data_IF_822588697291
#
_entry.id   IF_822588697291
#
_cell.length_a   1.000
_cell.length_b   1.000
_cell.length_c   1.000
_cell.angle_alpha   90.00
_cell.angle_beta   90.00
_cell.angle_gamma   90.00
#
_symmetry.space_group_name_H-M   'P 1'
#
loop_
_entity.id
_entity.type
_entity.pdbx_description
1 polymer ?
#
# COMPACT_ATOMS: atom_id res chain seq x y z
N UNK A 1 25.83 -0.74 2.36
CA UNK A 1 24.63 -0.79 2.77
C UNK A 1 23.56 0.11 2.32
N UNK A 2 23.33 0.13 0.78
CA UNK A 2 22.80 1.38 0.07
C UNK A 2 21.25 1.72 0.60
N UNK A 3 21.38 3.38 0.88
CA UNK A 3 20.06 3.82 1.52
C UNK A 3 19.38 3.63 0.40
N UNK A 4 17.94 3.13 0.77
CA UNK A 4 17.36 2.96 -0.41
C UNK A 4 16.39 3.97 -1.28
N UNK A 5 17.23 4.74 -2.29
CA UNK A 5 16.57 5.50 -3.64
C UNK A 5 15.45 6.36 -2.71
N UNK A 6 15.60 7.93 -2.46
CA UNK A 6 14.13 8.16 -2.54
C UNK A 6 12.98 7.69 -3.63
N UNK A 7 12.60 6.69 -3.31
CA UNK A 7 11.54 6.48 -4.47
C UNK A 7 10.37 7.27 -4.41
N UNK A 8 10.20 8.31 -5.92
CA UNK A 8 9.53 9.33 -5.79
C UNK A 8 7.88 8.63 -5.73
N UNK A 9 6.99 9.40 -5.18
CA UNK A 9 5.87 9.33 -4.74
C UNK A 9 5.06 10.41 -6.17
N UNK A 10 3.56 9.42 -5.92
CA UNK A 10 2.98 10.28 -7.08
C UNK A 10 2.21 11.41 -6.41
N UNK A 11 2.17 12.18 -7.27
CA UNK A 11 1.40 13.49 -6.52
C UNK A 11 -0.05 13.40 -6.33
N UNK A 12 -0.65 12.80 -7.19
CA UNK A 12 -2.22 12.25 -7.16
C UNK A 12 -2.55 11.40 -6.00
N UNK A 13 -1.70 10.48 -5.81
CA UNK A 13 -1.99 9.22 -5.33
C UNK A 13 -1.35 9.00 -3.98
N UNK A 14 -0.28 9.99 -3.73
CA UNK A 14 0.42 9.86 -2.79
C UNK A 14 0.96 8.73 -2.62
N UNK A 15 1.29 7.57 -3.53
CA UNK A 15 2.31 5.90 -3.41
C UNK A 15 3.14 6.29 -3.95
N UNK A 16 3.96 5.06 -3.53
CA UNK A 16 5.05 5.11 -4.16
C UNK A 16 5.11 4.86 -5.70
N UNK A 17 5.73 5.26 -6.65
CA UNK A 17 5.61 5.11 -8.32
C UNK A 17 7.50 4.31 -7.92
N UNK A 18 6.67 3.01 -8.86
CA UNK A 18 7.96 2.25 -9.67
C UNK A 18 8.20 2.33 -11.19
N UNK A 19 9.46 1.89 -11.32
CA UNK A 19 9.68 2.60 -13.14
C UNK A 19 8.79 1.51 -14.13
N UNK A 20 8.83 0.52 -13.59
CA UNK A 20 8.66 -0.99 -13.87
C UNK A 20 7.72 -1.43 -13.11
N UNK A 21 7.07 -2.76 -13.76
CA UNK A 21 5.95 -3.90 -13.21
C UNK A 21 7.07 -4.28 -12.39
N UNK A 22 8.12 -5.06 -13.46
CA UNK A 22 9.06 -5.92 -12.11
C UNK A 22 9.61 -5.16 -10.50
N UNK A 23 9.93 -4.02 -10.74
CA UNK A 23 10.42 -3.64 -9.72
C UNK A 23 9.57 -3.64 -8.87
N UNK A 24 7.88 -3.04 -9.10
CA UNK A 24 6.74 -3.22 -8.03
C UNK A 24 6.62 -4.96 -8.13
N UNK A 25 6.61 -5.42 -8.44
CA UNK A 25 6.38 -7.00 -8.31
C UNK A 25 7.31 -7.46 -7.22
N UNK A 26 8.99 -7.25 -7.42
CA UNK A 26 10.43 -7.31 -6.24
C UNK A 26 9.68 -6.91 -5.25
N UNK A 27 9.17 -5.36 -4.89
CA UNK A 27 8.61 -5.04 -3.71
C UNK A 27 7.68 -5.68 -3.07
N UNK A 28 6.75 -5.97 -4.03
CA UNK A 28 5.28 -6.59 -3.21
C UNK A 28 5.74 -7.66 -2.48
N UNK A 29 6.65 -8.51 -3.53
CA UNK A 29 7.52 -9.87 -2.83
C UNK A 29 7.85 -9.71 -1.56
N UNK A 30 9.45 -8.43 -1.24
CA UNK A 30 9.80 -8.28 -0.27
C UNK A 30 8.74 -7.79 1.00
N UNK A 31 7.65 -6.80 0.70
CA UNK A 31 6.78 -7.24 1.81
C UNK A 31 6.54 -8.00 2.17
N UNK A 32 5.57 -8.88 1.61
CA UNK A 32 5.37 -10.40 1.88
C UNK A 32 6.15 -11.21 2.43
N UNK A 33 7.16 -11.16 2.39
CA UNK A 33 8.47 -11.92 2.80
C UNK A 33 8.75 -11.68 3.91
N UNK A 34 8.60 -10.13 4.91
CA UNK A 34 8.96 -9.50 6.02
C UNK A 34 7.48 -8.40 6.36
N UNK A 35 6.80 -8.61 5.93
CA UNK A 35 5.51 -8.15 6.58
C UNK A 35 5.23 -7.29 7.87
N UNK A 36 5.01 -5.70 8.03
CA UNK A 36 5.27 -4.79 9.39
C UNK A 36 4.22 -5.90 9.98
N UNK A 37 4.22 -6.04 10.91
CA UNK A 37 3.44 -7.05 11.91
C UNK A 37 2.18 -6.35 12.52
N UNK A 38 2.13 -4.95 12.39
CA UNK A 38 1.13 -3.93 12.77
C UNK A 38 0.59 -3.88 11.35
N UNK A 39 0.90 -3.72 10.49
CA UNK A 39 0.35 -2.95 9.05
C UNK A 39 -0.46 -4.74 8.43
N UNK A 40 0.41 -5.33 8.93
CA UNK A 40 -0.49 -6.73 8.69
C UNK A 40 -1.54 -7.02 9.43
N UNK A 41 -1.52 -7.06 10.71
CA UNK A 41 -2.57 -7.31 11.75
C UNK A 41 -4.10 -6.03 11.48
N UNK A 42 -3.57 -5.03 10.77
CA UNK A 42 -4.61 -4.03 10.33
C UNK A 42 -4.86 -4.04 8.67
N UNK A 43 -4.46 -5.38 8.26
CA UNK A 43 -5.02 -5.74 6.84
C UNK A 43 -4.35 -4.14 6.23
N UNK A 44 -3.66 -3.52 6.29
CA UNK A 44 -2.79 -2.65 5.41
C UNK A 44 -1.54 -3.41 4.60
N UNK A 45 -1.52 -4.74 4.49
CA UNK A 45 -0.70 -4.94 2.83
C UNK A 45 -1.26 -4.52 1.69
N UNK A 46 -0.21 -4.33 0.84
CA UNK A 46 -0.38 -4.52 -0.64
C UNK A 46 -0.49 -5.66 -1.21
N UNK A 47 -1.26 -6.17 -1.95
CA UNK A 47 -1.97 -7.22 -2.49
C UNK A 47 -1.71 -7.42 -3.90
N UNK A 48 -1.71 -6.49 -4.47
CA UNK A 48 -1.44 -6.21 -6.30
C UNK A 48 -0.72 -5.19 -7.10
N UNK A 49 -0.14 -4.89 -7.84
CA UNK A 49 0.88 -4.50 -8.31
C UNK A 49 -0.45 -3.52 -9.42
N UNK A 50 -0.36 -2.33 -9.71
CA UNK A 50 -1.03 -1.82 -10.87
C UNK A 50 -0.50 -0.28 -11.46
N UNK A 51 -0.75 -0.30 -13.12
CA UNK A 51 -0.49 0.95 -13.63
C UNK A 51 -0.91 1.91 -13.42
N UNK A 52 -0.26 3.22 -12.61
CA UNK A 52 -0.70 4.85 -12.75
C UNK A 52 -1.69 5.12 -13.57
N UNK A 53 -2.74 5.67 -13.94
CA UNK A 53 -3.17 6.31 -15.26
C UNK A 53 -3.00 8.17 -15.72
N UNK A 54 -2.61 8.24 -14.37
CA UNK A 54 -2.00 9.90 -13.96
C UNK A 54 -0.44 10.24 -14.24
N UNK A 55 0.26 8.99 -13.90
CA UNK A 55 1.63 9.16 -13.81
C UNK A 55 2.29 8.39 -14.69
N UNK A 56 1.82 7.33 -15.07
CA UNK A 56 1.82 5.89 -15.96
C UNK A 56 3.27 5.16 -15.75
N UNK A 57 3.33 5.21 -14.35
CA UNK A 57 4.23 4.65 -13.53
C UNK A 57 3.60 3.14 -12.39
N UNK A 58 4.12 2.07 -12.27
CA UNK A 58 3.61 1.18 -11.55
C UNK A 58 3.37 1.89 -9.84
N UNK A 59 2.36 1.22 -9.46
CA UNK A 59 2.17 1.49 -7.99
C UNK A 59 1.46 0.20 -6.87
N UNK A 60 1.62 0.14 -5.95
CA UNK A 60 0.93 -1.00 -5.43
C UNK A 60 -0.37 -0.51 -4.50
N UNK A 61 -0.87 -1.66 -4.19
CA UNK A 61 -2.67 -1.73 -3.83
C UNK A 61 -3.01 -2.61 -2.99
N UNK A 62 -3.69 -2.09 -2.13
CA UNK A 62 -4.22 -2.84 -0.67
C UNK A 62 -5.31 -3.48 -0.90
N UNK A 63 -5.77 -3.17 -2.32
CA UNK A 63 -7.19 -3.92 -2.67
C UNK A 63 -6.95 -5.11 -2.42
N UNK A 64 -7.61 -5.77 -1.36
CA UNK A 64 -7.97 -7.14 -0.83
C UNK A 64 -8.35 -7.23 0.74
N UNK A 65 -8.68 -6.10 1.64
CA UNK A 65 -9.41 -5.61 2.58
C UNK A 65 -10.54 -5.13 2.58
N UNK A 66 -11.57 -5.86 2.44
CA UNK A 66 -13.13 -5.15 1.92
C UNK A 66 -13.60 -3.94 2.73
N UNK A 67 -14.10 -3.10 2.16
CA UNK A 67 -14.81 -2.10 2.38
C UNK A 67 -15.57 -2.08 4.21
N UNK A 68 -16.01 -3.52 4.87
CA UNK A 68 -16.60 -3.63 5.64
C UNK A 68 -15.90 -3.72 6.82
N UNK A 69 -13.99 -3.79 6.77
CA UNK A 69 -13.57 -3.50 7.98
C UNK A 69 -13.43 -2.14 8.54
N UNK A 70 -13.08 -1.02 7.71
CA UNK A 70 -13.43 0.40 7.74
C UNK A 70 -14.82 0.47 8.23
N UNK A 71 -15.66 0.30 7.94
CA UNK A 71 -17.11 0.60 8.26
C UNK A 71 -17.77 -0.04 9.88
N UNK A 72 -16.91 -0.83 10.81
CA UNK A 72 -17.00 -1.16 12.01
C UNK A 72 -15.92 -0.33 13.22
N UNK A 73 -14.70 0.23 12.29
CA UNK A 73 -14.11 1.26 13.13
C UNK A 73 -14.90 2.76 13.60
N UNK A 74 -15.42 3.07 12.53
CA UNK A 74 -16.55 4.37 12.60
C UNK A 74 -17.43 4.68 13.94
N UNK A 75 -17.97 3.22 14.32
CA UNK A 75 -19.14 2.60 15.16
C UNK A 75 -18.30 3.06 16.65
N UNK A 76 -17.52 2.51 16.95
CA UNK A 76 -17.07 2.55 18.51
C UNK A 76 -16.39 4.29 18.83
N UNK A 77 -16.23 5.14 17.96
CA UNK A 77 -15.43 6.30 18.21
C UNK A 77 -16.57 7.05 18.48
N UNK A 78 -17.60 6.73 18.56
CA UNK A 78 -19.10 7.80 18.65
C UNK A 78 -20.00 7.23 19.99
N UNK A 79 -19.40 6.70 20.73
CA UNK A 79 -19.75 6.18 22.23
C UNK A 79 -19.60 6.73 23.30
N UNK A 80 -18.47 7.47 23.11
CA UNK A 80 -17.87 8.79 24.44
C UNK A 80 -18.07 9.66 24.04
N UNK A 81 -19.24 10.45 24.50
CA UNK A 81 -19.65 11.71 25.00
C UNK A 81 -20.90 12.08 26.06
#
# INVERSE_FOLDING_TARGET
>A
MGKPEKRARCKTSGKLCFVSRDEALRELRSIRANPDPVKHALGYMPTQVYQCGSCHRWHLSFRGATKYQRRRKRKGAKAWK
#
